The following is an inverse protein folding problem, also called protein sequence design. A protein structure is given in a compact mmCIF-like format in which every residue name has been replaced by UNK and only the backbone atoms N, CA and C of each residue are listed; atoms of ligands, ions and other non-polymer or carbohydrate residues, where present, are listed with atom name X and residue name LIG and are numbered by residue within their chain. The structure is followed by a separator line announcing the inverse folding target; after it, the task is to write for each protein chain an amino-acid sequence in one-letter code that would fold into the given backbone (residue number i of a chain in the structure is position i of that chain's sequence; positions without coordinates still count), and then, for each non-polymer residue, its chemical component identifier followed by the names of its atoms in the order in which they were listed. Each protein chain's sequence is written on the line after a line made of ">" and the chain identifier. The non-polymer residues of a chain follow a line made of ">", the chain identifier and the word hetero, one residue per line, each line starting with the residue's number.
data_IF_274587152507
#
_entry.id   IF_274587152507
#
_cell.length_a   1.000
_cell.length_b   1.000
_cell.length_c   1.000
_cell.angle_alpha   90.00
_cell.angle_beta   90.00
_cell.angle_gamma   90.00
#
_symmetry.space_group_name_H-M   'P 1'
#
loop_
_entity.id
_entity.type
_entity.pdbx_description
1 polymer ?
#
# COMPACT_ATOMS: atom_id res chain seq x y z
N UNK A 1 -25.85 44.32 -41.56
CA UNK A 1 -26.87 45.07 -41.75
C UNK A 1 -28.19 44.15 -42.57
N UNK A 2 -29.44 43.38 -42.88
CA UNK A 2 -28.94 42.34 -42.38
C UNK A 2 -30.35 41.49 -42.68
N UNK A 3 -30.38 40.13 -42.30
CA UNK A 3 -31.63 39.10 -41.98
C UNK A 3 -31.43 38.45 -43.27
N UNK A 4 -31.83 36.84 -43.00
CA UNK A 4 -32.51 35.96 -42.53
C UNK A 4 -32.67 34.94 -41.68
N UNK A 5 -33.47 34.82 -40.43
CA UNK A 5 -33.68 34.11 -39.19
C UNK A 5 -34.52 32.78 -39.99
N UNK A 6 -34.38 31.21 -39.76
CA UNK A 6 -35.26 30.44 -40.15
C UNK A 6 -34.98 30.11 -38.54
N UNK A 7 -36.30 30.45 -37.76
CA UNK A 7 -36.70 29.35 -36.71
C UNK A 7 -37.51 28.27 -37.15
N UNK A 8 -37.37 27.03 -36.83
CA UNK A 8 -38.20 25.86 -36.96
C UNK A 8 -38.36 25.46 -35.46
N UNK A 9 -39.62 25.74 -34.83
CA UNK A 9 -40.68 25.42 -34.08
C UNK A 9 -40.88 23.49 -34.05
N UNK A 10 -40.25 23.14 -32.95
CA UNK A 10 -41.02 21.86 -32.88
C UNK A 10 -41.66 22.04 -31.44
N UNK A 11 -42.90 22.08 -31.70
CA UNK A 11 -43.76 21.50 -30.79
C UNK A 11 -44.42 19.53 -31.16
N UNK A 12 -44.85 18.97 -29.74
CA UNK A 12 -45.44 17.77 -29.18
C UNK A 12 -44.25 16.98 -28.83
N UNK A 13 -45.15 16.62 -27.62
CA UNK A 13 -46.26 16.49 -26.67
C UNK A 13 -45.53 15.76 -25.31
N UNK A 14 -46.11 16.15 -24.30
CA UNK A 14 -45.71 15.45 -22.59
C UNK A 14 -46.86 14.24 -22.90
N UNK A 15 -46.72 13.34 -22.63
CA UNK A 15 -47.63 12.18 -22.62
C UNK A 15 -47.16 11.76 -20.56
N UNK A 16 -48.49 12.03 -19.73
CA UNK A 16 -48.00 11.85 -18.55
C UNK A 16 -48.67 10.45 -18.05
N UNK A 17 -47.94 9.83 -17.54
CA UNK A 17 -48.63 8.30 -16.95
C UNK A 17 -48.53 7.89 -15.46
N UNK A 18 -50.03 8.06 -15.23
CA UNK A 18 -49.47 7.86 -13.16
C UNK A 18 -49.45 6.68 -12.43
N UNK A 19 -48.80 6.61 -12.00
CA UNK A 19 -49.24 6.33 -9.81
C UNK A 19 -49.66 4.62 -10.43
N UNK A 20 -48.84 3.91 -9.49
CA UNK A 20 -49.32 2.94 -8.51
C UNK A 20 -48.20 2.72 -7.32
N UNK A 21 -48.19 3.75 -6.08
CA UNK A 21 -47.56 3.05 -5.08
C UNK A 21 -48.54 2.25 -4.22
N UNK A 22 -47.28 1.06 -4.21
CA UNK A 22 -48.29 0.15 -3.14
C UNK A 22 -47.90 0.00 -1.75
N UNK A 23 -48.65 0.40 -0.75
CA UNK A 23 -48.26 0.60 0.46
C UNK A 23 -48.42 -1.11 1.08
N UNK A 24 -47.27 -1.15 1.67
CA UNK A 24 -47.30 -2.33 2.48
C UNK A 24 -46.74 -1.93 4.21
N UNK A 25 -48.24 -2.29 5.39
CA UNK A 25 -47.90 -2.03 6.16
C UNK A 25 -47.56 -2.59 7.40
N UNK A 26 -47.23 -1.99 8.59
CA UNK A 26 -46.42 -1.55 9.59
C UNK A 26 -47.27 -2.96 11.00
N UNK A 27 -46.22 -4.00 10.79
CA UNK A 27 -46.32 -4.69 11.87
C UNK A 27 -45.68 -4.51 13.03
N UNK A 28 -46.35 -4.24 14.10
CA UNK A 28 -45.53 -3.34 15.11
C UNK A 28 -45.72 -4.86 16.53
N UNK A 29 -44.68 -5.45 16.88
CA UNK A 29 -44.79 -6.79 18.10
C UNK A 29 -43.36 -5.95 19.05
N UNK A 30 -44.31 -5.74 20.29
CA UNK A 30 -43.77 -4.86 21.67
C UNK A 30 -43.44 -6.19 22.37
N UNK A 31 -42.04 -6.40 22.55
CA UNK A 31 -41.75 -7.03 24.18
C UNK A 31 -41.20 -5.86 24.51
N UNK A 32 -41.11 -6.18 26.37
CA UNK A 32 -40.69 -5.60 27.24
C UNK A 32 -39.24 -5.71 27.94
N UNK A 33 -38.86 -4.20 27.76
CA UNK A 33 -37.85 -3.89 29.04
C UNK A 33 -37.47 -4.66 29.67
N UNK A 34 -36.33 -5.08 30.12
CA UNK A 34 -36.40 -5.51 31.87
C UNK A 34 -34.57 -5.05 31.73
N UNK A 35 -34.41 -3.99 32.84
CA UNK A 35 -33.89 -2.92 32.86
C UNK A 35 -32.71 -4.04 33.75
N UNK A 36 -31.40 -3.80 33.48
CA UNK A 36 -30.09 -3.85 34.05
C UNK A 36 -29.53 -3.04 35.05
N UNK A 37 -29.63 -4.48 36.47
CA UNK A 37 -29.33 -3.66 37.75
C UNK A 37 -27.73 -2.87 37.68
N UNK A 38 -27.82 -2.03 37.87
CA UNK A 38 -25.89 -1.26 38.02
C UNK A 38 -25.30 -1.52 38.98
N UNK A 39 -24.19 -2.19 38.98
CA UNK A 39 -22.91 -2.27 40.22
C UNK A 39 -22.34 -1.09 39.88
N UNK A 40 -21.81 -0.11 40.82
CA UNK A 40 -21.00 0.89 40.56
C UNK A 40 -19.97 0.70 41.48
N UNK A 41 -18.70 0.58 40.59
CA UNK A 41 -17.64 0.48 41.34
C UNK A 41 -17.21 1.68 41.16
N UNK A 42 -16.57 2.23 42.91
CA UNK A 42 -16.10 3.53 43.59
C UNK A 42 -14.57 3.58 42.94
N UNK A 43 -13.98 4.10 42.18
CA UNK A 43 -13.10 4.91 41.27
C UNK A 43 -12.03 5.45 42.53
N UNK A 44 -11.97 5.33 43.91
CA UNK A 44 -11.66 6.78 44.99
C UNK A 44 -10.94 5.83 45.52
N UNK A 45 -10.53 4.57 45.81
CA UNK A 45 -9.51 4.49 46.73
C UNK A 45 -7.98 3.32 46.44
N UNK A 46 -7.65 3.61 45.14
CA UNK A 46 -6.62 3.27 44.94
C UNK A 46 -5.61 4.07 44.72
N UNK A 47 -5.33 5.13 45.48
CA UNK A 47 -4.27 6.03 45.06
C UNK A 47 -3.94 6.78 46.23
N UNK A 48 -3.28 5.71 47.31
CA UNK A 48 -2.81 6.69 48.39
C UNK A 48 -2.33 4.71 49.35
N UNK A 49 -1.01 4.43 49.17
CA UNK A 49 0.24 3.67 49.83
C UNK A 49 1.21 3.02 48.42
N UNK A 50 2.13 3.61 48.56
CA UNK A 50 3.04 2.82 48.54
C UNK A 50 4.11 4.48 48.36
N UNK A 51 4.56 4.88 49.73
CA UNK A 51 5.82 5.91 49.97
C UNK A 51 6.59 5.94 50.82
N UNK A 52 7.08 5.30 51.80
CA UNK A 52 7.79 5.37 52.90
C UNK A 52 8.82 4.00 53.10
N UNK A 53 10.21 4.48 52.56
CA UNK A 53 11.12 3.83 53.39
C UNK A 53 12.56 4.17 52.86
N UNK A 54 12.58 4.95 54.32
CA UNK A 54 14.23 5.85 53.80
C UNK A 54 14.86 5.50 55.32
N UNK A 55 16.59 5.11 55.14
CA UNK A 55 17.16 5.14 56.11
C UNK A 55 18.07 3.43 55.40
N UNK A 56 19.69 3.53 55.58
CA UNK A 56 20.61 3.99 56.10
C UNK A 56 22.07 4.33 55.16
N UNK A 57 23.05 4.90 55.93
CA UNK A 57 24.03 5.67 55.63
C UNK A 57 25.06 5.01 56.54
N UNK A 58 25.97 4.54 56.17
CA UNK A 58 27.07 4.01 56.83
C UNK A 58 28.50 5.06 56.09
N UNK A 59 29.23 5.78 56.49
CA UNK A 59 30.73 6.52 56.50
C UNK A 59 31.43 5.86 57.06
N UNK A 60 32.10 5.29 56.86
CA UNK A 60 33.32 4.83 57.40
C UNK A 60 35.05 5.67 56.95
N UNK A 61 35.34 6.44 58.01
CA UNK A 61 36.70 6.81 57.44
C UNK A 61 38.18 6.27 57.44
N UNK A 62 38.62 6.04 56.73
CA UNK A 62 39.96 6.97 56.96
C UNK A 62 41.58 5.33 56.75
N UNK A 63 42.73 5.90 56.03
CA UNK A 63 43.50 6.97 55.22
C UNK A 63 43.97 7.07 54.51
N UNK A 64 44.69 8.16 53.68
CA UNK A 64 45.30 7.92 52.54
C UNK A 64 47.10 7.39 52.90
N UNK A 65 46.99 6.84 51.40
CA UNK A 65 48.31 6.47 51.04
C UNK A 65 48.23 6.51 49.17
N UNK A 66 48.73 7.10 48.43
CA UNK A 66 48.89 7.66 47.47
C UNK A 66 49.44 6.81 46.18
N UNK A 67 48.62 6.81 45.29
CA UNK A 67 49.35 6.23 43.91
C UNK A 67 48.77 7.59 42.89
N UNK A 68 50.03 8.30 42.63
CA UNK A 68 49.48 9.41 41.33
C UNK A 68 49.91 8.50 39.88
N UNK A 69 48.94 7.89 39.16
CA UNK A 69 49.25 7.17 38.06
C UNK A 69 47.68 7.38 37.19
N UNK A 70 47.88 8.44 36.01
CA UNK A 70 47.18 8.37 35.20
C UNK A 70 45.41 8.89 35.18
N UNK A 71 44.63 9.79 35.55
CA UNK A 71 43.66 10.06 35.25
C UNK A 71 43.58 9.87 33.42
N UNK A 72 43.29 8.60 32.97
CA UNK A 72 42.56 8.97 31.55
C UNK A 72 41.06 8.64 31.60
N UNK A 73 40.61 9.85 31.37
CA UNK A 73 39.19 9.32 31.30
C UNK A 73 38.40 8.01 31.08
N UNK A 74 37.78 7.46 32.06
CA UNK A 74 36.83 6.64 31.93
C UNK A 74 36.15 6.58 30.90
N UNK A 75 36.42 5.92 29.56
CA UNK A 75 35.49 5.77 28.61
C UNK A 75 34.34 4.93 29.23
N UNK A 76 33.31 5.32 28.97
CA UNK A 76 32.46 4.44 29.03
C UNK A 76 32.54 3.26 28.19
N UNK A 77 32.24 2.00 29.01
CA UNK A 77 33.16 1.07 28.24
C UNK A 77 32.00 1.60 26.34
N UNK A 78 33.13 1.27 25.61
CA UNK A 78 32.89 1.28 24.14
C UNK A 78 31.70 -0.02 24.06
N UNK A 79 30.40 0.61 23.67
CA UNK A 79 29.48 -0.94 23.37
C UNK A 79 30.78 -1.61 22.52
N UNK A 80 31.01 -3.19 23.62
CA UNK A 80 31.46 -4.39 22.43
C UNK A 80 30.54 -4.61 21.84
N UNK A 81 30.76 -4.74 20.04
CA UNK A 81 30.04 -4.49 18.97
C UNK A 81 29.71 -6.60 19.69
N UNK A 82 28.44 -6.67 20.04
CA UNK A 82 27.83 -7.46 20.20
C UNK A 82 27.70 -8.46 18.49
N UNK A 83 28.31 -9.31 18.75
CA UNK A 83 28.03 -10.39 16.95
C UNK A 83 26.17 -10.45 17.21
N UNK A 84 26.01 -9.16 16.81
CA UNK A 84 24.76 -9.04 16.76
C UNK A 84 24.35 -8.85 15.70
N UNK A 85 22.83 -10.00 15.31
CA UNK A 85 22.06 -9.98 14.03
C UNK A 85 22.06 -9.06 13.45
N UNK A 86 21.19 -8.66 12.31
CA UNK A 86 20.85 -7.86 10.98
C UNK A 86 19.71 -6.99 11.73
N UNK A 87 20.33 -5.66 11.77
CA UNK A 87 18.79 -4.40 11.89
C UNK A 87 18.12 -4.28 11.07
N UNK A 88 17.01 -3.70 11.36
CA UNK A 88 16.07 -3.02 10.83
C UNK A 88 16.42 -2.13 9.85
N UNK A 89 17.69 -0.77 10.61
CA UNK A 89 17.97 -0.35 9.94
C UNK A 89 19.11 -0.71 8.59
N UNK A 90 19.91 -1.77 9.05
CA UNK A 90 20.84 -1.85 8.27
C UNK A 90 20.16 -2.58 6.81
N UNK A 91 18.72 -3.12 6.74
CA UNK A 91 18.02 -3.31 5.84
C UNK A 91 17.96 -2.12 4.72
N UNK A 92 17.36 -1.36 5.35
CA UNK A 92 16.72 -0.16 4.75
C UNK A 92 18.00 0.36 4.24
N UNK A 93 19.07 0.73 5.16
CA UNK A 93 20.17 1.70 4.27
C UNK A 93 20.66 0.83 3.25
N UNK A 94 20.71 -0.42 3.29
CA UNK A 94 21.37 -1.28 2.19
C UNK A 94 20.58 -1.23 0.94
N UNK A 95 19.03 -1.13 0.99
CA UNK A 95 18.21 -1.11 -0.19
C UNK A 95 18.47 0.22 -0.69
N UNK A 96 18.23 1.49 0.48
CA UNK A 96 18.62 2.91 -0.04
C UNK A 96 19.45 3.17 -0.98
N UNK A 97 20.34 2.53 -0.62
CA UNK A 97 21.78 2.94 -1.33
C UNK A 97 21.73 2.19 -2.42
N UNK A 98 20.98 1.83 -3.09
CA UNK A 98 20.70 0.94 -4.17
C UNK A 98 19.51 1.69 -5.14
N UNK A 99 18.86 2.47 -4.53
CA UNK A 99 18.09 3.90 -5.41
C UNK A 99 19.24 4.95 -5.52
N UNK A 100 19.41 5.76 -7.05
CA UNK A 100 19.60 6.65 -7.72
C UNK A 100 19.50 7.82 -6.82
N UNK A 101 19.86 9.01 -6.37
CA UNK A 101 19.81 9.79 -6.09
C UNK A 101 19.30 9.84 -4.17
N UNK A 102 19.02 8.83 -3.39
CA UNK A 102 18.93 8.62 -2.30
C UNK A 102 20.11 9.36 -1.31
N UNK A 103 19.39 9.23 -0.31
CA UNK A 103 17.90 9.41 0.45
C UNK A 103 17.19 10.69 -0.54
N UNK A 104 16.31 10.55 -0.45
CA UNK A 104 15.35 11.16 -0.86
C UNK A 104 15.04 12.70 -0.05
N UNK A 105 15.34 13.55 -0.40
CA UNK A 105 14.50 14.99 0.54
C UNK A 105 13.15 14.77 1.46
N UNK A 106 12.24 14.34 0.35
CA UNK A 106 11.12 14.27 0.54
C UNK A 106 10.46 13.09 0.22
N UNK A 107 10.03 11.64 1.15
CA UNK A 107 9.72 10.36 0.74
C UNK A 107 8.85 10.20 1.75
N UNK A 108 7.52 9.58 1.28
CA UNK A 108 6.29 8.75 2.21
C UNK A 108 7.38 7.27 3.07
N UNK A 109 8.43 7.15 2.58
CA UNK A 109 8.99 5.58 2.61
C UNK A 109 9.98 5.56 4.14
N UNK A 110 9.39 5.64 5.62
CA UNK A 110 9.37 5.65 6.72
C UNK A 110 8.82 4.38 7.49
N UNK A 111 9.99 4.55 8.75
CA UNK A 111 9.10 3.47 9.40
C UNK A 111 7.62 3.82 10.13
N UNK A 112 7.00 2.97 9.75
CA UNK A 112 5.26 3.01 10.30
C UNK A 112 4.68 2.60 11.90
N UNK A 113 5.91 1.46 12.30
CA UNK A 113 5.66 1.08 13.69
C UNK A 113 7.15 1.03 13.61
N UNK A 114 7.62 1.00 14.82
CA UNK A 114 8.69 0.17 15.78
C UNK A 114 9.77 1.19 15.26
N UNK A 115 10.73 1.11 15.34
CA UNK A 115 12.21 1.66 15.59
C UNK A 115 13.51 0.60 14.62
N UNK A 116 14.42 1.80 14.04
CA UNK A 116 15.30 0.87 13.10
C UNK A 116 16.37 0.09 14.09
N UNK A 117 16.74 0.12 15.52
CA UNK A 117 17.78 -0.79 16.13
C UNK A 117 17.12 -2.24 16.41
N UNK A 118 16.17 -2.59 15.53
CA UNK A 118 15.26 -4.09 16.16
C UNK A 118 16.15 -5.13 15.43
N UNK A 119 16.81 -5.50 15.87
CA UNK A 119 17.48 -7.19 15.46
C UNK A 119 16.21 -8.13 14.93
N UNK A 120 16.33 -8.07 13.49
CA UNK A 120 14.94 -9.07 12.01
C UNK A 120 15.77 -9.88 12.85
N UNK A 121 14.26 -10.98 13.55
CA UNK A 121 14.31 -12.41 13.51
C UNK A 121 13.47 -13.10 11.92
N UNK A 122 12.43 -11.90 11.71
CA UNK A 122 11.96 -12.64 10.08
C UNK A 122 11.23 -11.53 9.23
N UNK A 123 11.48 -11.70 8.05
CA UNK A 123 10.89 -10.54 7.12
C UNK A 123 9.12 -11.04 6.59
N UNK A 124 8.49 -10.04 6.51
CA UNK A 124 7.61 -10.06 5.60
C UNK A 124 7.73 -9.37 4.51
N UNK A 125 7.32 -9.22 3.61
CA UNK A 125 6.73 -8.85 1.65
C UNK A 125 5.43 -8.54 1.81
N UNK A 126 4.60 -7.30 1.66
CA UNK A 126 3.18 -7.31 1.00
C UNK A 126 3.41 -6.10 0.38
N UNK A 127 2.01 -5.86 -0.25
CA UNK A 127 1.13 -4.45 -1.15
C UNK A 127 0.87 -4.09 0.62
N UNK A 128 -0.03 -4.36 1.39
CA UNK A 128 -0.45 -3.55 2.71
C UNK A 128 0.10 -4.20 3.98
N UNK A 129 0.46 -3.95 4.48
CA UNK A 129 0.15 -4.48 5.91
C UNK A 129 -0.92 -4.54 6.70
N UNK A 130 -2.11 -4.78 6.03
CA UNK A 130 -3.48 -5.78 7.10
C UNK A 130 -3.34 -6.41 8.13
N UNK A 131 -4.45 -6.43 8.83
CA UNK A 131 -4.27 -7.47 9.89
C UNK A 131 -4.10 -8.62 10.05
N UNK A 132 -4.56 -9.04 8.86
CA UNK A 132 -4.12 -10.69 8.31
C UNK A 132 -2.80 -11.06 7.94
N UNK A 133 -1.92 -9.50 7.39
CA UNK A 133 -0.66 -9.83 6.97
C UNK A 133 0.38 -10.00 8.46
N UNK A 134 -0.52 -9.26 9.33
CA UNK A 134 0.57 -8.75 10.67
C UNK A 134 0.38 -10.34 11.44
N UNK A 135 -1.29 -10.62 11.43
CA UNK A 135 -1.48 -12.11 11.84
C UNK A 135 -0.44 -12.92 11.49
N UNK A 136 -0.44 -13.52 9.83
CA UNK A 136 0.68 -14.28 9.58
C UNK A 136 2.22 -13.60 9.55
N UNK A 137 2.49 -12.82 10.15
CA UNK A 137 4.15 -12.13 10.18
C UNK A 137 4.13 -12.94 11.68
N UNK A 138 3.02 -12.56 12.68
CA UNK A 138 3.26 -13.25 14.16
C UNK A 138 3.55 -14.82 14.27
N UNK A 139 2.42 -15.65 13.12
CA UNK A 139 2.53 -16.66 12.95
C UNK A 139 3.93 -17.55 12.89
N UNK A 140 4.69 -16.79 11.89
CA UNK A 140 6.06 -16.94 11.10
C UNK A 140 7.16 -16.60 12.24
N UNK A 141 6.87 -16.42 13.32
CA UNK A 141 8.25 -15.19 14.26
C UNK A 141 8.57 -14.05 13.39
N UNK A 142 8.10 -13.37 12.33
CA UNK A 142 8.68 -12.51 11.84
C UNK A 142 8.44 -10.94 12.30
N UNK A 143 9.31 -9.89 12.52
CA UNK A 143 9.09 -9.07 13.44
C UNK A 143 9.81 -7.73 12.61
N UNK A 144 9.47 -7.97 11.30
CA UNK A 144 9.86 -6.62 10.31
C UNK A 144 8.95 -7.13 8.73
N UNK A 145 7.98 -6.12 8.42
CA UNK A 145 7.18 -6.18 7.58
C UNK A 145 7.72 -4.95 6.68
N UNK A 146 7.84 -5.24 5.51
CA UNK A 146 8.36 -4.29 4.38
C UNK A 146 7.07 -4.44 3.71
N UNK A 147 6.18 -3.03 3.23
CA UNK A 147 4.96 -2.62 2.84
C UNK A 147 5.07 -2.02 1.91
N UNK A 148 4.37 -1.90 0.44
CA UNK A 148 4.57 -1.12 -0.39
C UNK A 148 3.86 0.18 -0.22
N UNK A 149 2.36 -0.25 0.36
CA UNK A 149 1.15 0.97 0.19
C UNK A 149 1.07 1.54 1.51
N UNK A 150 0.45 2.31 1.54
CA UNK A 150 0.39 2.98 3.59
C UNK A 150 -0.27 1.69 4.46
N UNK A 151 0.37 1.54 5.59
CA UNK A 151 -0.13 0.97 7.17
C UNK A 151 -1.21 1.73 7.34
N UNK A 152 -1.28 2.87 7.01
CA UNK A 152 -2.94 3.26 7.28
C UNK A 152 -3.55 4.19 6.37
N UNK A 153 -4.81 4.75 6.29
CA UNK A 153 -5.90 4.76 5.32
C UNK A 153 -5.71 6.21 4.50
N UNK A 154 -4.37 6.41 4.60
CA UNK A 154 -4.13 7.30 3.31
C UNK A 154 -2.11 7.71 3.01
N UNK A 155 -2.04 8.28 2.18
CA UNK A 155 -1.48 8.60 1.32
C UNK A 155 0.17 8.56 2.29
N UNK A 156 -0.11 9.86 2.62
CA UNK A 156 1.22 10.13 3.96
C UNK A 156 1.53 9.24 5.13
N UNK A 157 0.25 8.28 5.77
CA UNK A 157 0.16 7.24 7.03
C UNK A 157 0.04 8.64 8.12
N UNK A 158 -0.98 9.60 7.54
CA UNK A 158 -0.83 10.70 8.78
C UNK A 158 -2.29 9.82 9.64
N UNK A 159 -2.46 9.99 11.49
CA UNK A 159 -3.12 9.30 12.28
C UNK A 159 -3.36 10.10 13.09
N UNK A 160 -3.20 11.30 13.36
CA UNK A 160 -3.57 12.42 14.13
C UNK A 160 -5.24 12.13 14.33
N UNK A 161 -5.83 12.48 13.02
CA UNK A 161 -6.93 12.67 13.01
C UNK A 161 -7.97 10.54 12.87
N UNK A 162 -7.19 9.74 13.61
CA UNK A 162 -7.45 8.57 13.70
C UNK A 162 -7.04 8.11 15.48
N UNK A 163 -6.82 8.92 16.23
CA UNK A 163 -6.39 8.79 17.54
C UNK A 163 -6.99 8.45 18.58
N UNK A 164 -8.47 8.52 18.18
CA UNK A 164 -9.64 7.94 18.72
C UNK A 164 -10.70 7.01 18.28
N UNK A 165 -9.99 6.46 16.92
CA UNK A 165 -10.55 5.15 16.26
C UNK A 165 -9.86 4.03 16.52
N UNK A 166 -11.02 3.22 16.70
CA UNK A 166 -10.81 1.67 17.03
C UNK A 166 -9.94 1.17 16.20
N UNK A 167 -10.79 0.85 14.87
CA UNK A 167 -10.15 0.33 13.87
C UNK A 167 -8.20 0.69 13.65
N UNK A 168 -8.08 1.83 13.44
CA UNK A 168 -6.64 2.21 13.71
C UNK A 168 -6.18 1.59 15.21
N UNK A 169 -6.70 2.31 16.36
CA UNK A 169 -6.26 1.51 17.31
C UNK A 169 -5.93 0.43 18.07
N UNK A 170 -6.84 -0.74 17.49
CA UNK A 170 -6.62 -1.98 16.98
C UNK A 170 -5.26 -2.62 16.34
N UNK A 171 -5.20 -1.94 15.09
CA UNK A 171 -4.01 -2.17 14.08
C UNK A 171 -2.70 -2.10 15.16
N UNK A 172 -2.55 -0.62 15.40
CA UNK A 172 -1.63 -0.19 16.37
C UNK A 172 -0.88 -0.51 16.95
N UNK A 173 -2.31 -1.02 17.87
CA UNK A 173 -1.85 -2.09 19.44
C UNK A 173 -1.47 -3.44 19.08
N UNK A 174 -1.76 -3.97 17.82
CA UNK A 174 -1.35 -5.18 17.57
C UNK A 174 0.14 -4.71 17.38
N UNK A 175 0.39 -4.06 16.35
CA UNK A 175 2.12 -4.31 15.90
C UNK A 175 2.47 -4.21 17.41
N UNK A 176 2.62 -2.77 18.14
CA UNK A 176 2.62 -2.62 19.71
C UNK A 176 3.21 -3.84 19.87
N UNK A 177 2.14 -4.67 20.71
CA UNK A 177 2.09 -6.04 20.97
C UNK A 177 3.29 -6.41 21.28
N UNK A 178 3.50 -7.14 19.71
CA UNK A 178 3.94 -8.19 18.75
C UNK A 178 5.73 -7.64 18.84
N UNK A 179 5.75 -6.27 19.20
CA UNK A 179 6.90 -5.51 18.55
C UNK A 179 7.50 -5.52 17.15
N UNK A 180 6.55 -5.60 16.31
CA UNK A 180 6.88 -5.12 14.91
C UNK A 180 7.26 -4.35 14.10
N UNK A 181 7.76 -4.20 13.63
CA UNK A 181 8.08 -3.04 12.58
C UNK A 181 7.33 -2.88 11.20
N UNK A 182 7.57 -1.93 10.89
CA UNK A 182 6.79 -1.59 9.73
C UNK A 182 7.50 -0.50 8.93
N UNK A 183 8.24 -1.19 7.68
CA UNK A 183 8.80 0.12 6.90
C UNK A 183 7.99 -0.20 5.81
N UNK A 184 7.33 0.90 4.75
CA UNK A 184 6.52 1.58 4.04
C UNK A 184 8.15 1.27 2.87
N UNK A 185 7.99 0.92 1.93
CA UNK A 185 8.68 1.02 0.78
C UNK A 185 7.92 0.86 -0.38
N UNK A 186 8.02 2.77 -0.88
CA UNK A 186 7.18 3.11 -2.25
C UNK A 186 8.20 3.97 -3.56
N UNK A 187 8.80 4.77 -2.56
CA UNK A 187 9.25 5.72 -3.35
C UNK A 187 10.73 5.00 -3.86
N UNK A 188 11.64 4.46 -3.03
CA UNK A 188 13.00 3.95 -3.37
C UNK A 188 12.71 2.71 -4.37
N UNK A 189 11.84 1.79 -4.21
CA UNK A 189 11.12 0.58 -5.20
C UNK A 189 11.06 1.04 -6.49
N UNK A 190 10.26 2.12 -6.67
CA UNK A 190 10.05 2.54 -8.02
C UNK A 190 11.13 3.11 -8.80
N UNK A 191 12.39 3.76 -7.95
CA UNK A 191 13.58 4.15 -7.63
C UNK A 191 14.38 3.56 -8.46
N UNK A 192 14.74 2.45 -8.09
CA UNK A 192 15.63 1.61 -8.17
C UNK A 192 15.91 1.13 -10.00
N UNK A 193 16.59 0.57 -10.44
CA UNK A 193 16.76 0.78 -11.83
C UNK A 193 17.37 -0.73 -12.07
N UNK A 194 16.18 -1.86 -13.08
CA UNK A 194 14.89 -1.05 -13.63
C UNK A 194 14.33 -0.84 -11.86
N UNK A 195 13.09 -0.09 -12.37
CA UNK A 195 11.62 -0.16 -11.47
C UNK A 195 11.30 -1.22 -11.15
N UNK A 196 11.48 -1.82 -9.34
CA UNK A 196 11.30 -2.53 -8.58
C UNK A 196 9.86 -3.15 -9.43
N UNK A 197 8.73 -2.40 -9.15
CA UNK A 197 7.60 -2.89 -8.95
C UNK A 197 7.34 -3.50 -10.27
N UNK A 198 7.54 -2.47 -11.29
CA UNK A 198 7.21 -2.54 -13.07
C UNK A 198 8.13 -4.13 -13.30
N UNK A 199 9.47 -4.14 -12.67
CA UNK A 199 9.79 -5.27 -12.87
C UNK A 199 9.40 -6.14 -12.88
N UNK A 200 9.01 -6.40 -11.48
CA UNK A 200 8.15 -7.62 -10.74
C UNK A 200 7.04 -8.05 -11.70
N UNK A 201 6.15 -7.13 -11.88
CA UNK A 201 4.91 -6.90 -13.01
C UNK A 201 5.02 -7.69 -14.18
N UNK A 202 6.27 -6.93 -15.22
CA UNK A 202 6.65 -7.46 -16.63
C UNK A 202 6.97 -8.94 -16.38
N UNK A 203 8.30 -9.25 -15.09
CA UNK A 203 8.80 -10.26 -15.39
C UNK A 203 7.25 -11.67 -14.66
N UNK A 204 6.51 -11.42 -14.13
CA UNK A 204 5.08 -12.15 -13.88
C UNK A 204 4.41 -11.92 -15.28
N UNK A 205 4.26 -11.15 -15.92
CA UNK A 205 3.75 -11.37 -17.36
C UNK A 205 4.70 -11.66 -19.05
N UNK A 206 5.75 -11.93 -18.53
CA UNK A 206 6.67 -12.52 -19.80
C UNK A 206 7.15 -11.34 -20.72
N UNK A 207 6.97 -9.94 -20.43
CA UNK A 207 6.70 -9.28 -21.50
C UNK A 207 8.05 -8.23 -21.40
N UNK A 208 9.58 -8.72 -20.46
CA UNK A 208 10.83 -8.07 -20.81
C UNK A 208 10.75 -7.63 -22.47
N UNK A 209 11.07 -8.79 -22.81
CA UNK A 209 11.55 -8.89 -24.42
C UNK A 209 10.47 -7.37 -25.19
N UNK A 210 9.43 -6.91 -24.99
CA UNK A 210 8.31 -6.53 -25.47
C UNK A 210 8.88 -4.67 -25.16
N UNK A 211 9.72 -4.55 -23.88
CA UNK A 211 9.31 -3.42 -23.65
C UNK A 211 10.18 -2.33 -24.63
N UNK A 212 9.77 -0.79 -24.55
CA UNK A 212 10.22 0.34 -25.44
C UNK A 212 11.23 0.77 -24.31
N UNK A 213 12.02 1.82 -24.84
CA UNK A 213 12.87 2.86 -23.79
C UNK A 213 12.16 3.89 -23.40
N UNK A 214 10.77 3.80 -23.47
CA UNK A 214 10.16 4.70 -22.37
C UNK A 214 10.10 3.87 -20.91
N UNK A 215 9.77 2.42 -21.50
CA UNK A 215 9.41 1.83 -20.08
C UNK A 215 8.52 1.92 -19.73
N UNK A 216 7.51 2.06 -20.15
CA UNK A 216 5.80 1.86 -20.29
C UNK A 216 5.41 1.47 -21.23
N UNK A 217 5.93 1.24 -22.37
CA UNK A 217 4.74 0.83 -23.68
C UNK A 217 5.84 -0.89 -23.66
N UNK A 218 4.83 -1.39 -24.13
CA UNK A 218 5.10 -2.93 -24.52
C UNK A 218 4.56 -3.51 -25.97
N UNK A 219 5.60 -3.49 -26.91
CA UNK A 219 5.13 -3.75 -28.28
C UNK A 219 5.54 -5.08 -28.39
N UNK A 220 3.70 -6.00 -28.42
CA UNK A 220 3.65 -7.20 -28.50
C UNK A 220 4.22 -7.51 -29.56
N UNK A 221 4.56 -9.12 -30.26
CA UNK A 221 5.15 -10.01 -31.00
C UNK A 221 4.21 -9.50 -32.54
N UNK A 222 3.07 -10.12 -31.93
CA UNK A 222 1.62 -10.20 -32.96
C UNK A 222 0.55 -9.46 -32.30
N UNK A 223 -0.27 -8.65 -33.00
CA UNK A 223 -1.22 -8.07 -32.88
C UNK A 223 -2.63 -9.49 -32.59
N UNK A 224 -3.59 -9.03 -30.92
CA UNK A 224 -3.93 -10.16 -30.25
C UNK A 224 -5.40 -8.91 -29.80
N UNK A 225 -6.68 -10.10 -30.18
CA UNK A 225 -7.70 -9.14 -29.36
C UNK A 225 -7.86 -8.77 -28.08
N UNK A 226 -8.65 -7.72 -28.20
CA UNK A 226 -8.70 -7.13 -26.22
C UNK A 226 -9.21 -8.24 -25.74
N UNK A 227 -9.81 -8.93 -25.87
CA UNK A 227 -10.05 -10.34 -25.22
C UNK A 227 -9.27 -10.84 -25.01
N UNK A 228 -8.87 -11.85 -25.71
CA UNK A 228 -7.32 -12.52 -25.51
C UNK A 228 -5.93 -11.78 -25.05
N UNK A 229 -6.21 -10.75 -24.81
CA UNK A 229 -5.16 -9.93 -23.91
C UNK A 229 -5.88 -9.82 -22.32
N UNK A 230 -6.91 -9.67 -22.12
CA UNK A 230 -7.34 -9.93 -20.77
C UNK A 230 -7.72 -11.44 -20.25
N UNK A 231 -7.80 -12.16 -21.39
CA UNK A 231 -7.88 -13.65 -20.75
C UNK A 231 -6.30 -14.27 -20.34
N UNK A 232 -4.97 -13.65 -21.11
CA UNK A 232 -3.57 -13.78 -20.49
C UNK A 232 -3.52 -13.00 -19.62
N UNK A 233 -3.87 -12.08 -19.46
CA UNK A 233 -3.41 -10.81 -17.84
C UNK A 233 -4.23 -11.64 -16.92
N UNK A 234 -5.69 -11.80 -17.15
CA UNK A 234 -6.19 -12.60 -15.89
C UNK A 234 -5.40 -13.70 -15.72
N UNK A 235 -5.27 -14.94 -16.48
CA UNK A 235 -4.21 -16.52 -16.20
C UNK A 235 -2.82 -15.89 -15.50
N UNK A 236 -2.37 -14.80 -16.05
CA UNK A 236 -0.39 -14.59 -15.38
C UNK A 236 -0.87 -14.22 -14.22
N UNK A 237 -1.55 -13.01 -14.12
CA UNK A 237 -2.04 -12.40 -12.61
C UNK A 237 -3.08 -13.26 -11.74
N UNK A 238 -3.02 -14.76 -12.60
CA UNK A 238 -4.72 -14.79 -11.25
C UNK A 238 -5.40 -14.04 -10.72
N UNK A 239 -6.21 -13.40 -11.43
CA UNK A 239 -7.06 -12.90 -11.26
C UNK A 239 -8.55 -13.15 -11.84
N UNK A 240 -9.59 -12.80 -11.04
CA UNK A 240 -10.65 -13.44 -11.13
C UNK A 240 -11.59 -12.24 -12.25
N UNK A 241 -11.22 -10.88 -12.37
CA UNK A 241 -12.17 -10.03 -13.09
C UNK A 241 -11.07 -8.98 -13.35
N UNK A 242 -11.75 -8.48 -14.49
CA UNK A 242 -11.39 -6.64 -15.10
C UNK A 242 -12.85 -6.03 -15.47
N UNK A 243 -12.13 -4.52 -14.89
CA UNK A 243 -12.99 -3.76 -16.00
C UNK A 243 -12.30 -3.24 -17.43
N UNK A 244 -13.06 -2.92 -18.42
CA UNK A 244 -12.69 -2.66 -19.34
C UNK A 244 -13.98 -1.78 -20.18
N UNK A 245 -12.43 -1.00 -21.19
CA UNK A 245 -13.28 -0.20 -22.05
C UNK A 245 -12.96 -0.37 -23.55
N UNK A 246 -13.92 -0.52 -24.76
CA UNK A 246 -13.43 -0.99 -25.46
C UNK A 246 -14.09 -2.15 -26.73
N UNK A 247 -13.77 -2.38 -27.52
CA UNK A 247 -14.73 -3.72 -28.22
C UNK A 247 -13.55 -5.20 -27.75
N UNK A 248 -13.95 -6.07 -27.29
CA UNK A 248 -13.48 -7.12 -27.27
C UNK A 248 -12.61 -7.58 -28.49
N UNK A 249 -13.02 -7.43 -29.76
CA UNK A 249 -12.52 -8.07 -30.91
C UNK A 249 -11.51 -6.89 -31.74
N UNK A 250 -11.66 -5.87 -31.09
CA UNK A 250 -10.05 -4.58 -31.12
C UNK A 250 -8.61 -5.26 -30.88
N UNK A 251 -7.79 -5.36 -32.11
CA UNK A 251 -6.65 -5.65 -32.68
C UNK A 251 -5.82 -5.00 -31.37
N UNK A 252 -5.06 -5.35 -30.69
CA UNK A 252 -4.01 -4.66 -29.63
C UNK A 252 -2.09 -5.45 -30.14
N UNK A 253 -2.10 -4.46 -29.97
CA UNK A 253 -0.32 -4.70 -30.28
C UNK A 253 0.30 -3.79 -29.27
N UNK A 254 0.03 -2.40 -29.32
CA UNK A 254 0.89 -1.43 -28.54
C UNK A 254 0.30 -1.25 -27.21
N UNK A 255 0.78 -2.11 -26.04
CA UNK A 255 0.56 -1.50 -24.96
C UNK A 255 1.00 -0.10 -23.94
N UNK A 256 0.21 0.51 -23.74
CA UNK A 256 0.52 1.46 -22.51
C UNK A 256 0.74 0.85 -21.31
N UNK A 257 1.28 0.59 -20.23
CA UNK A 257 1.11 0.04 -18.91
C UNK A 257 1.68 0.79 -17.75
N UNK A 258 0.77 1.18 -17.20
CA UNK A 258 0.85 2.36 -16.16
C UNK A 258 -0.08 1.64 -14.75
N UNK A 259 0.72 0.72 -14.00
CA UNK A 259 0.13 0.07 -12.95
C UNK A 259 0.04 0.88 -11.46
N UNK A 260 -0.59 0.89 -10.76
CA UNK A 260 -0.88 1.10 -9.10
C UNK A 260 -1.77 2.62 -9.67
N UNK A 261 -1.85 3.46 -8.73
CA UNK A 261 -2.70 4.70 -8.99
C UNK A 261 -1.83 5.86 -9.32
N UNK A 262 -1.04 5.65 -11.23
CA UNK A 262 -0.77 6.47 -11.96
C UNK A 262 -0.91 7.81 -12.07
N UNK A 263 -2.65 7.78 -11.72
CA UNK A 263 -3.30 9.13 -11.72
C UNK A 263 -3.88 9.72 -13.08
N UNK A 264 -5.21 10.23 -13.23
CA UNK A 264 -5.76 10.45 -14.37
C UNK A 264 -5.49 11.31 -15.48
N UNK A 265 -4.54 12.41 -15.06
CA UNK A 265 -4.01 13.52 -15.92
C UNK A 265 -2.20 12.84 -16.35
N UNK A 266 -1.86 12.17 -16.07
CA UNK A 266 -0.94 11.18 -16.00
C UNK A 266 -1.57 10.51 -17.05
N UNK A 267 -2.23 9.60 -16.95
CA UNK A 267 -2.58 8.61 -17.75
C UNK A 267 -3.28 8.97 -19.44
N UNK A 268 -3.95 10.01 -18.93
CA UNK A 268 -4.21 11.08 -20.63
C UNK A 268 -3.04 11.62 -21.04
N UNK A 269 -2.28 12.04 -20.77
CA UNK A 269 -1.28 12.80 -21.42
C UNK A 269 0.27 11.59 -21.91
N UNK A 270 0.12 10.45 -21.46
CA UNK A 270 0.55 9.11 -21.94
C UNK A 270 0.35 8.48 -22.61
N UNK A 271 -1.02 8.71 -23.11
CA UNK A 271 -2.75 7.87 -23.98
C UNK A 271 -1.96 8.91 -25.09
N UNK A 272 -1.92 10.37 -24.80
CA UNK A 272 -2.17 11.50 -25.69
C UNK A 272 -0.82 11.36 -26.34
N UNK A 273 0.48 11.10 -26.14
CA UNK A 273 2.05 11.24 -26.48
C UNK A 273 2.42 10.16 -26.78
N UNK A 274 1.85 8.77 -26.63
CA UNK A 274 2.22 7.49 -27.08
C UNK A 274 1.14 6.83 -28.42
N UNK A 275 0.30 7.39 -27.73
CA UNK A 275 -0.37 6.71 -28.84
C UNK A 275 -1.03 5.08 -28.96
N UNK A 276 -1.45 4.46 -27.35
CA UNK A 276 -1.09 3.45 -27.55
C UNK A 276 -2.48 2.70 -28.25
N UNK A 277 -2.83 0.81 -28.43
CA UNK A 277 -3.92 0.16 -28.59
C UNK A 277 -4.89 0.24 -27.66
N UNK A 278 -4.01 0.29 -26.22
CA UNK A 278 -4.66 0.11 -25.24
C UNK A 278 -3.65 0.13 -24.00
N UNK A 279 -4.34 0.66 -22.92
CA UNK A 279 -3.85 1.28 -21.46
C UNK A 279 -4.65 0.10 -20.51
N UNK A 280 -3.41 -0.42 -19.93
CA UNK A 280 -3.76 -1.70 -18.83
C UNK A 280 -2.88 -0.89 -17.59
N UNK A 281 -3.96 -1.04 -16.51
CA UNK A 281 -3.53 0.11 -15.67
C UNK A 281 -4.05 -0.49 -14.40
N UNK A 282 -3.87 0.00 -12.58
CA UNK A 282 -4.46 -0.83 -12.04
C UNK A 282 -5.12 0.18 -11.41
N UNK A 283 -5.38 1.78 -11.20
CA UNK A 283 -6.53 2.54 -10.94
C UNK A 283 -6.87 3.44 -11.98
N UNK A 284 -8.68 3.73 -11.79
CA UNK A 284 -8.72 4.85 -12.74
C UNK A 284 -9.58 5.74 -11.91
N UNK A 285 -9.81 7.56 -11.88
CA UNK A 285 -11.02 7.55 -11.11
C UNK A 285 -12.04 7.46 -13.04
N UNK A 286 -13.34 7.15 -11.97
CA UNK A 286 -13.90 7.14 -13.65
C UNK A 286 -14.33 8.30 -14.53
N UNK A 287 -14.45 8.91 -13.54
CA UNK A 287 -14.77 10.52 -14.47
C UNK A 287 -13.61 11.25 -14.79
N UNK A 288 -12.61 10.47 -15.14
CA UNK A 288 -11.42 11.12 -15.85
C UNK A 288 -10.79 10.09 -16.98
N UNK A 289 -9.96 8.80 -16.79
CA UNK A 289 -9.34 8.53 -17.66
C UNK A 289 -10.40 7.45 -18.88
N UNK A 290 -11.61 7.02 -17.74
CA UNK A 290 -12.50 6.19 -18.48
C UNK A 290 -13.18 6.38 -19.49
N UNK A 291 -13.73 8.13 -18.91
CA UNK A 291 -14.62 8.77 -20.19
C UNK A 291 -13.50 9.39 -20.86
N UNK A 292 -12.34 10.11 -20.91
CA UNK A 292 -11.93 10.27 -21.72
C UNK A 292 -11.63 9.02 -23.15
N UNK A 293 -11.23 7.67 -22.38
CA UNK A 293 -11.16 6.77 -23.32
C UNK A 293 -12.25 6.51 -24.05
N UNK A 294 -13.81 6.80 -23.74
CA UNK A 294 -15.29 6.45 -24.05
C UNK A 294 -15.33 8.07 -25.07
N UNK A 295 -14.91 9.16 -24.94
CA UNK A 295 -14.61 10.17 -26.00
C UNK A 295 -13.45 9.57 -27.03
N UNK A 296 -12.57 9.28 -26.81
CA UNK A 296 -11.65 9.01 -27.59
C UNK A 296 -12.26 7.88 -28.90
N UNK A 297 -12.99 7.05 -28.32
CA UNK A 297 -13.42 5.72 -29.16
C UNK A 297 -14.73 6.33 -29.79
N UNK A 298 -15.68 7.38 -29.73
CA UNK A 298 -16.24 7.90 -29.92
C UNK A 298 -15.95 9.04 -31.47
N UNK A 299 -14.88 9.55 -31.24
CA UNK A 299 -14.50 9.99 -31.97
C UNK A 299 -12.89 9.64 -33.23
N UNK A 300 -13.61 8.26 -33.17
CA UNK A 300 -13.23 6.93 -34.05
C UNK A 300 -11.48 6.73 -33.79
N UNK A 301 -11.19 7.18 -32.32
CA UNK A 301 -9.50 6.70 -32.25
C UNK A 301 -9.27 4.74 -31.68
N UNK A 302 -8.38 3.96 -32.12
CA UNK A 302 -8.34 2.63 -31.70
C UNK A 302 -8.01 2.95 -30.36
N UNK A 303 -8.51 3.00 -29.01
CA UNK A 303 -7.88 3.05 -28.06
C UNK A 303 -9.18 2.31 -26.93
N UNK A 304 -8.30 1.34 -26.34
CA UNK A 304 -8.99 0.15 -25.35
C UNK A 304 -8.56 1.12 -23.74
N UNK A 305 -9.14 0.34 -22.47
CA UNK A 305 -8.79 0.58 -21.25
C UNK A 305 -8.92 -1.30 -20.72
N UNK A 306 -8.00 -1.12 -19.66
CA UNK A 306 -8.29 -2.53 -18.81
C UNK A 306 -7.84 -2.05 -17.37
N UNK A 307 -8.40 -2.02 -16.73
CA UNK A 307 -8.16 -1.81 -15.12
C UNK A 307 -8.34 -3.23 -14.46
N UNK A 308 -6.98 -3.22 -13.95
CA UNK A 308 -6.47 -4.73 -13.47
C UNK A 308 -6.65 -4.58 -11.69
N UNK A 309 -7.00 -3.43 -10.93
CA UNK A 309 -6.65 -3.36 -9.76
C UNK A 309 -5.27 -3.21 -9.33
N UNK A 310 -5.31 -1.83 -8.35
CA UNK A 310 -4.22 -1.94 -7.34
C UNK A 310 -3.06 -3.13 -7.56
N UNK A 311 -3.56 -3.43 -6.14
CA UNK A 311 -3.17 -4.61 -5.82
C UNK A 311 -2.12 -5.05 -6.28
N UNK A 312 -3.29 -5.66 -7.31
CA UNK A 312 -3.00 -6.94 -8.33
C UNK A 312 -1.55 -6.59 -9.46
N UNK A 313 -2.03 -4.73 -9.76
CA UNK A 313 -0.92 -4.42 -10.59
C UNK A 313 0.82 -4.58 -10.01
N UNK A 314 0.63 -4.18 -8.74
CA UNK A 314 1.59 -4.09 -7.94
C UNK A 314 2.50 -4.88 -6.94
N UNK A 315 1.41 -6.11 -6.62
CA UNK A 315 2.08 -7.16 -5.57
C UNK A 315 3.21 -7.87 -6.48
N UNK A 316 3.55 -8.05 -7.58
CA UNK A 316 4.53 -8.38 -8.06
C UNK A 316 5.97 -7.72 -7.95
N UNK A 317 5.58 -5.93 -7.15
CA UNK A 317 6.53 -5.94 -6.73
C UNK A 317 7.15 -5.46 -5.49
N UNK A 318 6.32 -6.36 -4.33
CA UNK A 318 6.31 -7.11 -3.37
C UNK A 318 7.67 -8.36 -3.33
N UNK A 319 6.39 -9.06 -4.38
CA UNK A 319 8.07 -10.25 -4.42
C UNK A 319 9.50 -10.31 -4.97
N UNK A 320 9.24 -8.95 -5.75
CA UNK A 320 10.60 -8.46 -6.33
C UNK A 320 11.15 -8.33 -5.19
N UNK A 321 10.72 -7.36 -4.32
CA UNK A 321 11.52 -6.90 -2.80
C UNK A 321 12.03 -8.27 -1.84
N UNK A 322 10.90 -9.21 -2.13
CA UNK A 322 11.27 -10.38 -1.36
C UNK A 322 12.35 -11.14 -1.69
N UNK A 323 12.45 -11.28 -2.90
CA UNK A 323 13.34 -12.16 -3.93
C UNK A 323 15.07 -11.65 -3.79
N UNK A 324 14.60 -9.68 -3.29
CA UNK A 324 15.89 -9.05 -3.33
C UNK A 324 17.07 -9.36 -1.68
N UNK A 325 15.77 -9.38 -0.86
CA UNK A 325 15.59 -9.78 0.44
C UNK A 325 16.74 -11.10 0.75
N UNK A 326 16.39 -12.36 -0.13
CA UNK A 326 16.67 -13.35 0.12
C UNK A 326 18.32 -13.73 -0.74
N UNK A 327 18.49 -12.69 -1.18
CA UNK A 327 19.27 -12.30 -2.15
C UNK A 327 20.93 -11.92 -1.33
N UNK A 328 20.30 -10.66 -0.37
CA UNK A 328 21.34 -10.17 0.40
C UNK A 328 20.82 -10.26 1.70
N UNK A 329 20.35 -11.11 2.32
CA UNK A 329 20.01 -11.59 3.79
C UNK A 329 19.71 -13.39 3.99
N UNK A 330 20.34 -14.09 3.19
CA UNK A 330 19.93 -15.52 2.86
C UNK A 330 19.67 -16.23 4.40
N UNK A 331 20.26 -15.99 5.20
CA UNK A 331 20.09 -15.95 6.69
C UNK A 331 19.13 -15.98 7.49
N UNK A 332 17.78 -14.83 6.78
CA UNK A 332 16.99 -14.14 7.16
C UNK A 332 15.46 -14.78 6.43
N UNK A 333 15.07 -15.59 7.31
CA UNK A 333 13.63 -16.12 6.75
C UNK A 333 12.70 -15.10 6.20
N UNK A 334 13.17 -14.69 4.74
CA UNK A 334 11.87 -13.97 4.36
C UNK A 334 10.40 -14.26 3.69
N UNK A 335 9.65 -13.71 3.66
CA UNK A 335 8.21 -14.31 3.05
C UNK A 335 7.51 -13.73 2.67
N UNK A 336 6.68 -13.43 1.29
CA UNK A 336 5.94 -12.65 0.50
C UNK A 336 4.73 -13.29 0.97
N UNK A 337 3.60 -12.20 1.60
CA UNK A 337 2.52 -12.67 1.79
C UNK A 337 1.57 -11.84 0.66
N UNK A 338 0.92 -12.35 -0.16
CA UNK A 338 -0.22 -11.64 -1.06
C UNK A 338 -1.25 -10.86 0.28
N UNK A 339 -1.40 -9.61 -0.36
CA UNK A 339 -2.85 -8.58 0.68
C UNK A 339 -3.58 -9.37 -0.02
N UNK A 340 -3.92 -9.48 -1.19
CA UNK A 340 -5.33 -9.99 -2.12
C UNK A 340 -6.50 -9.17 -1.84
N UNK A 341 -7.52 -9.05 -2.58
CA UNK A 341 -8.14 -8.03 -3.14
C UNK A 341 -9.07 -7.62 -1.77
N UNK A 342 -9.12 -6.17 -1.31
CA UNK A 342 -9.73 -5.84 -0.39
C UNK A 342 -11.19 -5.91 -0.86
N UNK A 343 -11.44 -5.71 -2.37
CA UNK A 343 -13.10 -5.94 -3.05
C UNK A 343 -13.36 -7.36 -3.52
N UNK A 344 -14.69 -7.81 -3.34
CA UNK A 344 -14.91 -8.68 -3.75
C UNK A 344 -16.05 -8.74 -5.50
N UNK A 345 -15.69 -9.78 -5.91
CA UNK A 345 -16.67 -9.74 -7.31
C UNK A 345 -18.26 -10.71 -6.88
N UNK A 346 -19.49 -9.69 -7.40
CA UNK A 346 -20.57 -10.97 -7.61
C UNK A 346 -21.05 -10.91 -9.12
#
# INVERSE_FOLDING_TARGET
>A
MPRENNTSTFTSTLASASTSASTFASGSTSASASTPTSISINRRKFIAQVAAAAGSAVVLASPLAGFAAGFAPLTAPKPRAAQGGITVGQIMDLFIKEAPGAPFSSTIDTLKSGNRDVVVTGIVTTMFATVEVIRKAIALNANFIIAHEPTFYNHTDETTWLEKDDVYRYKADLLKKHNIVVWRNHDYIHSVRPDGVRKGLVDQLGWQQFEDSSHVIYNLPAAVTLKALIEDLKKKLNIEAVRYVGDPEQQCKKVLLLPGASGGRNQIQRISSTQPDVLVCGEVAEWETAEYVRDARAAGKQLSLVVLGHIVSEEPGSEFMAKWLQQKFPEIKTTHIPTGSSLSFL
#
